data_IF_000844968594
#
_entry.id   IF_000844968594
#
_cell.length_a   1.000
_cell.length_b   1.000
_cell.length_c   1.000
_cell.angle_alpha   90.00
_cell.angle_beta   90.00
_cell.angle_gamma   90.00
#
_symmetry.space_group_name_H-M   'P 1'
#
loop_
_entity.id
_entity.type
_entity.pdbx_description
1 polymer ?
#
# COMPACT_ATOMS: atom_id res chain seq x y z
N UNK A 1 -2.53 8.71 9.64
CA UNK A 1 -2.99 8.86 8.22
C UNK A 1 -3.26 7.67 7.78
N UNK A 2 -4.80 7.98 7.43
CA UNK A 2 -5.56 6.49 6.98
C UNK A 2 -4.47 5.97 5.75
N UNK A 3 -5.04 4.84 5.46
CA UNK A 3 -4.57 4.07 4.41
C UNK A 3 -5.51 4.10 3.43
N UNK A 4 -6.70 4.66 3.95
CA UNK A 4 -8.28 4.43 2.70
C UNK A 4 -7.84 5.98 1.61
N UNK A 5 -6.81 6.23 2.30
CA UNK A 5 -6.31 7.85 1.51
C UNK A 5 -5.73 7.37 0.06
N UNK A 6 -5.10 6.36 0.10
CA UNK A 6 -3.52 5.69 -0.70
C UNK A 6 -4.37 5.36 -1.78
N UNK A 7 -5.62 4.15 -1.16
CA UNK A 7 -5.92 3.28 -2.32
C UNK A 7 -6.65 3.68 -3.17
N UNK A 8 -7.53 4.95 -3.44
CA UNK A 8 -8.45 5.47 -4.23
C UNK A 8 -8.09 7.13 -4.74
N UNK A 9 -6.76 7.34 -4.76
CA UNK A 9 -6.64 8.47 -5.86
C UNK A 9 -6.77 7.55 -7.04
N UNK A 10 -8.01 7.72 -7.81
CA UNK A 10 -8.36 7.33 -9.12
C UNK A 10 -7.34 8.50 -10.10
N UNK A 11 -6.50 7.64 -11.34
CA UNK A 11 -5.94 8.40 -11.90
C UNK A 11 -6.58 9.28 -12.54
N UNK A 12 -5.90 10.60 -12.32
CA UNK A 12 -5.84 11.95 -12.90
C UNK A 12 -4.38 11.87 -13.67
N UNK A 13 -4.41 11.25 -15.19
CA UNK A 13 -3.61 11.34 -16.04
C UNK A 13 -3.90 12.46 -16.61
N UNK A 14 -2.45 13.92 -16.28
CA UNK A 14 -2.65 14.46 -16.80
C UNK A 14 -1.06 14.74 -16.31
N UNK A 15 0.12 14.88 -16.80
CA UNK A 15 1.25 15.40 -16.47
C UNK A 15 1.85 15.90 -15.10
N UNK A 16 1.37 14.62 -13.99
CA UNK A 16 2.27 15.31 -13.38
C UNK A 16 3.20 14.19 -12.83
N UNK A 17 4.59 14.66 -12.45
CA UNK A 17 5.80 13.70 -12.50
C UNK A 17 5.23 13.44 -10.75
N UNK A 18 5.01 12.35 -10.56
CA UNK A 18 4.87 11.98 -8.94
C UNK A 18 5.99 11.30 -8.55
N UNK A 19 6.87 11.59 -7.85
CA UNK A 19 7.84 10.62 -7.14
C UNK A 19 7.47 10.03 -5.72
N UNK A 20 8.45 8.52 -6.17
CA UNK A 20 7.39 7.81 -5.18
C UNK A 20 9.22 7.06 -4.44
N UNK A 21 9.08 7.22 -2.93
CA UNK A 21 10.03 6.30 -2.26
C UNK A 21 9.90 5.32 -1.80
N UNK A 22 10.60 4.30 -1.92
CA UNK A 22 10.67 2.64 -0.91
C UNK A 22 11.53 2.57 -0.25
N UNK A 23 11.55 2.26 1.10
CA UNK A 23 12.34 2.21 2.54
C UNK A 23 12.40 0.35 2.44
N UNK A 24 13.32 -0.23 2.52
CA UNK A 24 13.36 -1.54 2.73
C UNK A 24 14.52 -1.59 3.83
N UNK A 25 13.69 -2.12 5.62
CA UNK A 25 14.38 -2.11 6.17
C UNK A 25 14.76 -3.54 6.59
N UNK A 26 16.19 -4.32 5.85
CA UNK A 26 16.31 -5.46 6.20
C UNK A 26 17.61 -5.52 6.79
N UNK A 27 18.24 -7.00 7.76
CA UNK A 27 18.67 -7.57 8.86
C UNK A 27 20.01 -6.41 8.97
N UNK A 28 20.78 -6.06 7.67
CA UNK A 28 22.09 -5.33 8.07
C UNK A 28 21.85 -4.40 7.13
N UNK A 29 21.16 -3.90 6.47
CA UNK A 29 21.36 -2.70 5.28
C UNK A 29 19.99 -2.17 5.24
N UNK A 30 20.09 -0.47 4.76
CA UNK A 30 18.52 -0.05 4.70
C UNK A 30 18.56 0.27 3.18
N UNK A 31 18.32 -0.21 2.27
CA UNK A 31 17.70 0.26 0.70
C UNK A 31 16.28 1.33 0.21
N UNK A 32 17.04 2.14 0.03
CA UNK A 32 16.15 3.04 -0.83
C UNK A 32 15.82 3.71 -2.38
N UNK A 33 15.10 3.21 -2.56
CA UNK A 33 14.40 3.37 -4.37
C UNK A 33 13.49 4.42 -4.32
N UNK A 34 14.20 5.74 -5.14
CA UNK A 34 13.64 6.52 -5.37
C UNK A 34 13.29 6.53 -7.15
N UNK A 35 11.80 6.59 -7.43
CA UNK A 35 11.28 6.66 -8.95
C UNK A 35 10.27 7.68 -9.20
N UNK A 36 9.78 7.86 -10.27
CA UNK A 36 8.81 8.27 -10.71
C UNK A 36 8.00 7.75 -12.01
N UNK A 37 6.63 7.56 -11.97
CA UNK A 37 6.11 7.43 -13.16
C UNK A 37 6.04 8.64 -14.26
N UNK A 38 6.33 8.48 -15.15
CA UNK A 38 6.01 9.18 -16.75
C UNK A 38 5.70 8.23 -17.76
N UNK A 39 4.36 9.14 -18.16
CA UNK A 39 3.30 8.35 -19.12
C UNK A 39 3.72 7.03 -19.12
N UNK A 40 2.80 5.98 -18.45
CA UNK A 40 2.78 4.64 -18.32
C UNK A 40 4.08 3.81 -17.46
N UNK A 41 5.51 4.65 -17.80
CA UNK A 41 6.58 3.94 -17.23
C UNK A 41 7.00 4.30 -15.71
N UNK A 42 7.82 3.10 -14.86
CA UNK A 42 7.87 3.40 -13.69
C UNK A 42 9.59 3.99 -13.68
N UNK A 43 10.44 4.72 -13.95
CA UNK A 43 11.71 5.14 -14.06
C UNK A 43 12.20 5.07 -12.68
N UNK A 44 12.95 4.59 -12.46
CA UNK A 44 14.34 4.45 -11.06
C UNK A 44 14.99 5.78 -11.25
N UNK A 45 15.11 6.37 -10.35
CA UNK A 45 15.79 8.03 -10.34
C UNK A 45 16.74 7.45 -9.29
N UNK A 46 16.61 6.91 -8.44
CA UNK A 46 17.77 6.75 -7.57
C UNK A 46 17.88 5.53 -6.76
N UNK A 47 19.18 4.97 -6.41
CA UNK A 47 19.26 3.80 -5.26
C UNK A 47 20.35 4.26 -4.41
N UNK A 48 19.88 3.39 -3.13
CA UNK A 48 20.70 4.37 -2.30
C UNK A 48 20.97 2.74 -1.19
N UNK A 49 22.02 2.74 -0.23
CA UNK A 49 22.10 1.34 0.88
C UNK A 49 22.89 2.39 1.73
N UNK A 50 22.54 2.27 3.02
CA UNK A 50 22.99 2.24 4.01
C UNK A 50 23.20 0.93 5.16
N UNK A 51 24.83 0.93 5.14
CA UNK A 51 25.11 -0.15 6.41
C UNK A 51 24.27 -0.05 7.68
N UNK A 52 23.82 -0.93 8.34
CA UNK A 52 22.95 -0.67 9.60
C UNK A 52 23.06 -1.98 10.78
N UNK A 53 22.82 -1.98 11.57
CA UNK A 53 23.13 -2.95 12.96
C UNK A 53 21.97 -2.37 13.76
N UNK A 54 21.38 -3.95 14.42
CA UNK A 54 20.10 -3.13 15.35
C UNK A 54 19.11 -4.15 14.34
N UNK A 55 18.77 -4.92 13.88
CA UNK A 55 17.98 -5.99 13.85
C UNK A 55 18.28 -7.42 13.66
N UNK A 56 17.60 -7.97 15.10
CA UNK A 56 17.82 -9.11 15.08
C UNK A 56 16.60 -10.58 14.88
N UNK A 57 16.30 -11.16 14.01
CA UNK A 57 15.57 -11.90 14.08
C UNK A 57 13.88 -11.17 13.11
N UNK A 58 14.56 -10.08 12.45
CA UNK A 58 13.28 -9.03 11.91
C UNK A 58 12.61 -8.37 13.05
N UNK A 59 12.96 -8.36 14.15
CA UNK A 59 12.72 -7.41 15.28
C UNK A 59 14.07 -6.15 15.30
N UNK A 60 13.28 -4.90 15.42
CA UNK A 60 14.84 -3.76 15.59
C UNK A 60 14.90 -4.21 17.07
N UNK A 61 15.95 -3.94 17.29
CA UNK A 61 16.66 -3.97 18.85
C UNK A 61 17.43 -2.56 19.04
N UNK A 62 18.01 -2.11 17.89
CA UNK A 62 18.60 -0.51 18.30
C UNK A 62 18.14 0.45 17.18
N UNK A 63 16.89 1.08 17.45
CA UNK A 63 15.88 1.99 16.62
C UNK A 63 16.47 3.05 16.25
N UNK A 64 17.97 3.60 17.44
CA UNK A 64 18.56 4.73 16.94
C UNK A 64 19.85 4.56 15.56
N UNK A 65 20.44 2.90 15.16
CA UNK A 65 21.20 2.71 14.50
C UNK A 65 20.08 3.01 13.03
N UNK A 66 19.37 2.14 12.92
CA UNK A 66 18.12 1.96 12.25
C UNK A 66 18.00 3.46 11.29
N UNK A 67 17.52 4.03 12.56
CA UNK A 67 16.96 5.32 12.22
C UNK A 67 18.21 6.36 11.48
N UNK A 68 19.60 6.38 11.95
CA UNK A 68 20.71 6.94 11.85
C UNK A 68 20.71 6.41 10.03
N UNK A 69 20.79 5.19 9.63
CA UNK A 69 20.75 4.59 8.29
C UNK A 69 19.84 4.60 7.49
N UNK A 70 18.46 5.18 7.85
CA UNK A 70 17.99 5.64 6.99
C UNK A 70 17.51 7.24 6.65
N UNK A 71 18.20 8.26 7.64
CA UNK A 71 18.46 9.38 7.58
C UNK A 71 19.63 9.24 6.43
N UNK A 72 20.76 8.55 6.75
CA UNK A 72 21.96 8.69 5.71
C UNK A 72 21.97 8.32 4.52
N UNK A 73 20.88 7.27 3.85
CA UNK A 73 19.99 6.72 2.79
C UNK A 73 19.37 7.80 2.23
N UNK A 74 18.43 8.72 3.01
CA UNK A 74 17.34 9.43 2.15
C UNK A 74 18.06 10.98 2.14
N UNK A 75 19.44 11.12 2.79
CA UNK A 75 20.35 12.63 2.06
C UNK A 75 21.26 12.49 1.09
N UNK A 76 21.80 10.90 0.95
CA UNK A 76 22.43 11.00 0.06
C UNK A 76 21.77 10.95 -1.32
N UNK A 77 20.04 9.79 -1.03
CA UNK A 77 19.08 9.96 -2.85
C UNK A 77 18.86 11.97 -2.85
N UNK A 78 18.74 13.01 -1.80
CA UNK A 78 18.03 13.95 -1.51
C UNK A 78 19.73 14.88 -2.36
N UNK A 79 20.55 15.11 -2.02
CA UNK A 79 21.51 15.23 -2.31
C UNK A 79 21.77 15.23 -4.06
N UNK A 80 21.45 13.68 -4.17
CA UNK A 80 21.50 13.67 -5.85
C UNK A 80 20.59 14.22 -6.88
N UNK A 81 19.16 14.30 -6.24
CA UNK A 81 18.13 14.46 -6.87
C UNK A 81 18.05 15.93 -7.16
N UNK A 82 18.28 16.56 -5.60
CA UNK A 82 17.96 17.99 -5.36
C UNK A 82 16.86 18.39 -4.92
N UNK A 83 16.00 17.20 -4.45
CA UNK A 83 14.48 17.79 -3.74
C UNK A 83 14.45 16.61 -2.81
N UNK A 84 13.92 17.29 -1.82
CA UNK A 84 13.35 16.39 -0.75
C UNK A 84 12.32 15.35 -0.64
N UNK A 85 12.44 13.99 -0.09
CA UNK A 85 11.64 13.33 0.05
C UNK A 85 10.59 13.04 1.74
N UNK A 86 9.57 13.63 1.03
CA UNK A 86 8.54 14.00 2.08
C UNK A 86 7.66 12.47 2.83
N UNK A 87 7.79 11.68 1.72
CA UNK A 87 6.80 10.22 2.05
C UNK A 87 7.44 8.97 1.72
N UNK A 88 7.65 8.20 2.00
CA UNK A 88 7.89 6.53 1.34
C UNK A 88 7.01 5.82 2.15
N UNK A 89 7.34 4.91 1.36
CA UNK A 89 6.56 3.16 1.19
C UNK A 89 8.01 2.55 1.92
N UNK A 90 6.77 2.05 3.52
CA UNK A 90 7.89 1.01 4.26
C UNK A 90 7.61 -0.27 3.73
N UNK A 91 8.57 -1.09 3.83
CA UNK A 91 8.40 -2.67 3.35
C UNK A 91 8.29 -3.52 4.60
N UNK A 92 7.05 -3.78 5.26
CA UNK A 92 7.10 -4.72 6.27
C UNK A 92 7.57 -5.85 6.16
N UNK A 93 8.50 -6.49 6.90
CA UNK A 93 8.96 -8.32 6.77
C UNK A 93 7.56 -8.74 6.96
N UNK A 94 7.75 -9.71 5.87
CA UNK A 94 6.33 -10.88 5.50
C UNK A 94 6.34 -12.07 6.70
N UNK A 95 6.98 -11.86 7.90
CA UNK A 95 6.83 -12.62 9.22
C UNK A 95 5.54 -12.18 9.63
N UNK A 96 4.72 -13.45 9.96
CA UNK A 96 3.46 -13.08 10.85
C UNK A 96 2.38 -12.23 9.88
N UNK A 97 2.62 -12.39 8.26
CA UNK A 97 1.31 -11.53 7.79
C UNK A 97 0.38 -12.90 7.79
N UNK A 98 -0.77 -12.54 7.93
CA UNK A 98 -2.08 -12.72 7.78
C UNK A 98 -3.18 -12.32 6.79
N UNK A 99 -3.03 -12.99 5.96
CA UNK A 99 -4.35 -13.10 4.51
C UNK A 99 -5.87 -13.40 5.47
N UNK A 100 -6.59 -12.49 5.07
CA UNK A 100 -8.36 -12.57 5.34
C UNK A 100 -8.73 -12.05 3.99
N UNK A 101 -9.62 -13.43 3.63
CA UNK A 101 -10.44 -12.54 2.36
C UNK A 101 -11.65 -12.22 3.00
N UNK A 102 -12.21 -10.61 2.91
CA UNK A 102 -14.02 -10.70 3.14
C UNK A 102 -14.13 -10.09 1.48
N UNK A 103 -15.82 -10.92 1.74
CA UNK A 103 -16.80 -10.65 0.77
C UNK A 103 -17.38 -9.39 0.69
N UNK A 104 -17.56 -9.06 0.02
CA UNK A 104 -18.28 -7.48 0.27
C UNK A 104 -19.53 -7.44 -1.16
N UNK A 105 -21.03 -7.01 -0.59
CA UNK A 105 -22.07 -6.96 -1.45
C UNK A 105 -22.08 -5.83 -1.65
N UNK A 106 -22.21 -4.92 -2.55
CA UNK A 106 -23.35 -3.57 -3.00
C UNK A 106 -23.58 -3.28 -4.00
N UNK A 107 -24.86 -2.58 -3.90
CA UNK A 107 -25.72 -2.30 -4.44
C UNK A 107 -25.55 -1.03 -5.41
N UNK A 108 -25.36 -0.61 -6.49
CA UNK A 108 -25.01 0.16 -7.15
C UNK A 108 -26.19 1.06 -7.12
N UNK A 109 -25.69 2.48 -6.70
CA UNK A 109 -26.63 3.87 -6.09
C UNK A 109 -27.50 4.36 -7.47
N UNK A 110 -26.77 3.96 -8.71
CA UNK A 110 -27.43 4.65 -9.88
C UNK A 110 -28.64 4.11 -10.13
N UNK A 111 -29.60 4.58 -10.68
CA UNK A 111 -30.96 4.15 -11.27
C UNK A 111 -30.64 2.87 -11.95
N UNK A 112 -30.42 3.02 -13.01
CA UNK A 112 -29.46 2.63 -14.45
C UNK A 112 -28.78 1.27 -13.70
N UNK A 113 -28.40 1.16 -12.30
CA UNK A 113 -27.70 -0.31 -12.40
C UNK A 113 -26.52 -0.26 -12.59
N UNK A 114 -26.07 0.97 -13.28
CA UNK A 114 -24.82 1.08 -13.42
C UNK A 114 -23.59 1.23 -12.10
N UNK A 115 -22.01 0.86 -12.33
CA UNK A 115 -21.29 0.60 -11.46
C UNK A 115 -20.28 1.55 -11.71
N UNK A 116 -20.37 2.21 -10.58
CA UNK A 116 -19.56 3.60 -10.20
C UNK A 116 -18.07 3.36 -9.91
N UNK A 117 -17.29 4.29 -9.82
CA UNK A 117 -16.13 4.17 -8.88
C UNK A 117 -16.33 4.17 -7.27
N UNK A 118 -17.44 4.85 -7.14
CA UNK A 118 -17.96 4.99 -5.77
C UNK A 118 -18.86 3.76 -5.02
N UNK A 119 -19.34 3.26 -6.03
CA UNK A 119 -19.68 2.20 -5.80
C UNK A 119 -18.78 0.95 -5.48
N UNK A 120 -17.02 1.24 -6.05
CA UNK A 120 -16.12 0.05 -5.59
C UNK A 120 -15.71 0.42 -4.61
N UNK A 121 -15.29 1.83 -4.37
CA UNK A 121 -14.90 2.94 -3.08
C UNK A 121 -15.81 2.35 -1.38
N UNK A 122 -17.28 2.32 -1.78
CA UNK A 122 -18.15 1.82 -0.62
C UNK A 122 -18.03 0.60 -0.47
N UNK A 123 -17.60 -0.46 -1.56
CA UNK A 123 -17.42 -2.08 -0.94
C UNK A 123 -15.59 -2.15 -0.22
N UNK A 124 -14.80 -0.94 -0.53
CA UNK A 124 -13.75 -1.45 -0.21
C UNK A 124 -13.75 -0.95 1.16
N UNK A 125 -13.86 0.28 1.18
CA UNK A 125 -14.25 0.86 2.88
C UNK A 125 -14.76 -0.18 3.72
N UNK A 126 -16.47 -0.91 3.28
CA UNK A 126 -16.97 -1.83 4.07
C UNK A 126 -15.76 -2.84 3.90
N UNK A 127 -15.21 -3.23 3.09
CA UNK A 127 -13.73 -4.40 3.12
C UNK A 127 -13.19 -4.12 4.24
N UNK A 128 -12.35 -2.86 4.64
CA UNK A 128 -11.25 -2.65 5.40
C UNK A 128 -11.76 -2.48 6.96
N UNK A 129 -13.15 -2.02 7.12
CA UNK A 129 -13.54 -2.40 8.64
C UNK A 129 -13.48 -3.66 9.35
N UNK A 130 -13.20 -4.65 8.80
CA UNK A 130 -12.79 -5.90 9.01
C UNK A 130 -11.92 -6.02 10.09
N UNK A 131 -12.06 -5.98 10.95
CA UNK A 131 -10.87 -7.29 12.07
C UNK A 131 -11.21 -8.23 12.74
N UNK A 132 -9.82 -9.06 12.15
CA UNK A 132 -9.94 -10.39 12.60
C UNK A 132 -9.60 -10.81 13.96
N UNK A 133 -8.68 -10.27 14.49
CA UNK A 133 -8.04 -9.70 15.71
C UNK A 133 -7.60 -8.32 16.26
N UNK A 134 -7.54 -8.19 17.44
CA UNK A 134 -7.80 -6.62 17.93
C UNK A 134 -5.76 -6.67 17.83
N UNK A 135 -4.84 -7.34 17.72
CA UNK A 135 -3.76 -7.45 18.02
C UNK A 135 -2.98 -7.28 16.76
N UNK A 136 -4.07 -7.24 15.98
CA UNK A 136 -3.47 -6.97 14.05
C UNK A 136 -4.03 -5.97 13.63
N UNK A 137 -2.96 -5.39 12.73
CA UNK A 137 -3.47 -3.97 11.89
C UNK A 137 -2.95 -4.76 10.35
N UNK A 138 -3.73 -3.31 9.80
CA UNK A 138 -4.36 -4.11 8.63
C UNK A 138 -3.23 -3.26 7.61
N UNK A 139 -2.40 -3.89 6.86
CA UNK A 139 -1.09 -3.28 6.37
C UNK A 139 -1.31 -3.20 4.90
N UNK A 140 -2.26 -3.83 4.36
CA UNK A 140 -2.58 -3.90 2.87
C UNK A 140 -3.54 -4.41 2.48
N UNK A 141 -3.73 -4.19 1.39
CA UNK A 141 -4.98 -4.64 0.54
C UNK A 141 -4.65 -5.02 -0.69
N UNK A 142 -4.51 -6.47 -0.97
CA UNK A 142 -4.13 -7.37 -1.94
C UNK A 142 -5.16 -7.26 -3.58
N UNK A 143 -5.50 -8.50 -3.53
CA UNK A 143 -5.95 -9.09 -5.12
C UNK A 143 -7.36 -8.26 -4.65
N UNK A 144 -7.92 -7.60 -5.68
CA UNK A 144 -9.77 -7.71 -5.58
C UNK A 144 -10.10 -8.08 -6.89
N UNK A 145 -11.28 -9.19 -6.32
CA UNK A 145 -12.20 -9.89 -7.67
C UNK A 145 -13.43 -9.23 -7.41
N UNK A 146 -13.52 -8.99 -8.58
CA UNK A 146 -15.44 -8.17 -8.79
C UNK A 146 -15.83 -9.30 -9.40
N UNK A 147 -17.12 -9.83 -9.04
CA UNK A 147 -18.28 -10.65 -9.48
C UNK A 147 -19.74 -9.66 -9.81
N UNK A 148 -19.86 -9.56 -11.48
CA UNK A 148 -21.33 -9.31 -11.61
C UNK A 148 -21.61 -10.35 -12.80
N UNK A 149 -23.04 -9.99 -12.28
CA UNK A 149 -23.88 -10.98 -13.20
C UNK A 149 -23.63 -12.43 -13.48
N UNK A 150 -22.66 -12.95 -12.11
CA UNK A 150 -22.03 -14.38 -12.09
C UNK A 150 -20.63 -14.39 -12.83
N UNK A 151 -20.21 -13.31 -13.40
CA UNK A 151 -18.75 -13.61 -14.25
C UNK A 151 -17.80 -12.96 -12.80
N UNK A 152 -17.26 -13.52 -12.43
CA UNK A 152 -15.74 -13.26 -11.73
C UNK A 152 -14.30 -12.10 -12.85
N UNK A 153 -14.23 -11.42 -12.52
CA UNK A 153 -13.13 -10.41 -12.69
C UNK A 153 -12.02 -10.02 -11.99
N UNK A 154 -10.75 -9.49 -12.16
CA UNK A 154 -9.52 -8.73 -11.61
C UNK A 154 -9.79 -7.08 -12.14
N UNK A 155 -10.53 -6.98 -13.47
CA UNK A 155 -10.60 -5.26 -14.10
C UNK A 155 -11.86 -4.73 -13.03
N UNK A 156 -11.93 -4.15 -13.16
CA UNK A 156 -12.80 -3.27 -12.37
C UNK A 156 -13.77 -3.12 -13.37
N UNK A 157 -15.01 -3.07 -12.72
CA UNK A 157 -16.29 -3.23 -13.54
C UNK A 157 -17.05 -1.90 -14.05
N UNK A 158 -16.09 -0.49 -14.55
CA UNK A 158 -16.85 0.73 -13.92
C UNK A 158 -17.87 0.45 -15.45
N UNK A 159 -19.12 0.92 -15.35
CA UNK A 159 -19.82 1.17 -16.71
C UNK A 159 -20.45 -0.16 -16.89
N UNK A 160 -20.35 -1.04 -15.98
CA UNK A 160 -21.02 -2.28 -16.15
C UNK A 160 -22.43 -2.16 -15.31
N UNK A 161 -23.69 -2.30 -16.28
CA UNK A 161 -24.53 -2.70 -15.48
C UNK A 161 -24.93 -3.86 -14.63
N UNK A 162 -25.38 -4.00 -13.55
CA UNK A 162 -25.55 -5.06 -12.41
C UNK A 162 -26.40 -4.69 -11.67
N UNK A 163 -27.27 -5.58 -11.16
CA UNK A 163 -27.90 -5.73 -9.96
C UNK A 163 -27.45 -5.40 -8.34
N UNK A 164 -26.54 -6.31 -8.49
CA UNK A 164 -25.20 -6.44 -7.39
C UNK A 164 -23.86 -6.32 -7.88
N UNK A 165 -22.44 -5.92 -7.06
CA UNK A 165 -21.76 -5.70 -7.07
C UNK A 165 -21.28 -7.09 -6.12
N UNK A 166 -20.33 -8.06 -6.51
CA UNK A 166 -19.55 -8.39 -4.61
C UNK A 166 -18.34 -8.45 -5.45
N UNK A 167 -17.79 -8.33 -4.28
CA UNK A 167 -15.82 -7.75 -4.30
C UNK A 167 -15.33 -8.71 -2.94
N UNK A 168 -14.75 -9.87 -3.52
CA UNK A 168 -13.33 -10.65 -2.58
C UNK A 168 -12.68 -9.93 -2.29
N UNK A 169 -12.44 -9.35 -1.52
CA UNK A 169 -10.85 -8.79 -0.78
C UNK A 169 -10.20 -9.21 -0.37
N UNK A 170 -8.82 -9.13 -0.59
CA UNK A 170 -7.63 -10.02 0.28
C UNK A 170 -6.79 -8.99 1.19
N UNK A 171 -6.96 -8.95 2.15
CA UNK A 171 -6.93 -8.20 3.23
C UNK A 171 -5.32 -8.81 3.64
N UNK A 172 -4.41 -8.09 4.05
CA UNK A 172 -2.89 -8.34 4.40
C UNK A 172 -2.59 -8.01 6.23
N UNK A 173 -2.75 -8.61 7.05
CA UNK A 173 -2.73 -7.74 8.29
C UNK A 173 -1.12 -8.37 9.14
N UNK A 174 -0.75 -7.56 9.95
CA UNK A 174 0.55 -8.00 10.91
C UNK A 174 0.41 -7.48 12.12
N UNK A 175 0.90 -8.29 12.74
CA UNK A 175 1.02 -7.59 14.38
C UNK A 175 1.16 -6.17 14.43
N UNK A 176 0.51 -5.85 15.25
CA UNK A 176 0.57 -4.39 15.94
C UNK A 176 1.95 -3.52 16.59
N UNK A 177 2.75 -5.13 17.16
CA UNK A 177 4.52 -4.52 17.67
C UNK A 177 4.71 -4.31 16.38
N UNK A 178 4.84 -5.51 15.35
CA UNK A 178 5.95 -5.13 14.49
C UNK A 178 5.70 -3.66 13.57
N UNK A 179 3.92 -3.81 13.15
CA UNK A 179 3.56 -2.25 12.55
C UNK A 179 4.38 -0.76 13.62
N UNK A 180 3.65 -0.72 14.74
CA UNK A 180 4.33 0.18 15.63
C UNK A 180 6.05 0.26 15.22
N UNK A 181 6.81 -1.10 15.27
CA UNK A 181 7.72 -0.72 15.26
C UNK A 181 9.02 0.09 14.04
N UNK A 182 8.11 0.02 12.89
CA UNK A 182 8.48 -0.23 11.55
C UNK A 182 8.21 1.36 11.48
N UNK A 183 6.75 2.02 11.93
CA UNK A 183 6.41 3.28 11.78
C UNK A 183 6.73 4.29 12.75
N UNK A 184 7.94 3.82 13.56
CA UNK A 184 8.70 5.04 14.31
C UNK A 184 9.88 5.87 14.14
#
# INVERSE_FOLDING_TARGET
MSISENVCKGVNLMNRKEIYASVEIADHEIRLIVGEFYDTRFNILRVERAGITGIEKKKIIDEQNVVNGIIKAVKQAEESLGYHIERALVSLPSVNVARHNKRVHVLPQASSKRIRLSDIQKGLNEAITYKPDPELELVNVGCIKYITNGITSRKMPIDEISDMLIMDVDLLFADKETVNSYAR
#
